data_IF_858353597787
#
_entry.id   IF_858353597787
#
_cell.length_a   1.000
_cell.length_b   1.000
_cell.length_c   1.000
_cell.angle_alpha   90.00
_cell.angle_beta   90.00
_cell.angle_gamma   90.00
#
_symmetry.space_group_name_H-M   'P 1'
#
loop_
_entity.id
_entity.type
_entity.pdbx_description
1 polymer ?
#
# COMPACT_ATOMS: atom_id res chain seq x y z
N UNK A 1 -1.19 17.02 -13.19
CA UNK A 1 -1.45 15.35 -12.73
C UNK A 1 -2.01 15.49 -10.63
N UNK A 2 -3.27 15.49 -10.53
CA UNK A 2 -3.11 15.64 -8.94
C UNK A 2 -2.63 14.10 -8.34
N UNK A 3 -1.83 14.48 -7.88
CA UNK A 3 -0.96 13.15 -6.77
C UNK A 3 -2.38 12.64 -6.35
N UNK A 4 -2.72 11.69 -5.88
CA UNK A 4 -4.08 10.45 -5.27
C UNK A 4 -3.34 10.70 -3.65
N UNK A 5 -3.83 11.66 -2.87
CA UNK A 5 -3.16 11.89 -1.33
C UNK A 5 -3.22 10.54 -0.97
N UNK A 6 -1.79 10.43 -0.17
CA UNK A 6 -1.46 8.40 -0.27
C UNK A 6 -1.91 8.65 1.34
N UNK A 7 -2.21 7.98 1.96
CA UNK A 7 -2.94 7.34 3.64
C UNK A 7 -1.65 8.30 4.72
N UNK A 8 -2.36 8.75 5.70
CA UNK A 8 -1.47 8.89 6.77
C UNK A 8 -1.12 8.06 7.63
N UNK A 9 -0.07 7.93 8.38
CA UNK A 9 0.48 6.90 8.57
C UNK A 9 -0.13 6.57 10.24
N UNK A 10 -0.79 8.01 10.79
CA UNK A 10 -1.11 8.43 11.84
C UNK A 10 -2.51 7.33 12.33
N UNK A 11 -3.57 7.06 11.34
CA UNK A 11 -4.40 5.97 11.17
C UNK A 11 -4.34 4.64 10.76
N UNK A 12 -2.37 4.27 10.61
CA UNK A 12 -2.50 3.09 10.39
C UNK A 12 -2.07 1.87 11.47
N UNK A 13 -2.48 0.71 11.65
CA UNK A 13 -2.66 -0.32 12.62
C UNK A 13 -0.59 -0.06 13.26
N UNK A 14 -1.01 -0.51 14.46
CA UNK A 14 0.25 0.01 14.94
C UNK A 14 1.61 -1.11 14.53
N UNK A 15 0.72 -2.31 14.27
CA UNK A 15 1.84 -3.29 13.31
C UNK A 15 2.38 -2.86 12.11
N UNK A 16 2.00 -1.86 11.73
CA UNK A 16 2.06 -1.37 10.11
C UNK A 16 3.68 -0.87 9.93
N UNK A 17 4.05 -1.44 8.94
CA UNK A 17 5.38 -1.47 8.49
C UNK A 17 5.65 -0.57 7.14
N UNK A 18 5.16 -1.16 6.50
CA UNK A 18 4.77 -0.57 4.84
C UNK A 18 3.43 0.37 4.44
N UNK A 19 3.40 1.17 3.81
CA UNK A 19 2.50 1.78 3.00
C UNK A 19 2.57 1.57 1.56
N UNK A 20 1.90 1.18 0.72
CA UNK A 20 1.58 1.13 -0.84
C UNK A 20 0.37 1.19 -1.48
N UNK A 21 0.50 1.50 -3.00
CA UNK A 21 -0.47 1.44 -3.63
C UNK A 21 -0.89 0.19 -4.77
N UNK A 22 -1.89 -0.39 -4.94
CA UNK A 22 -1.96 -1.13 -6.44
C UNK A 22 -2.07 -0.26 -7.33
N UNK A 23 -1.90 -0.67 -7.87
CA UNK A 23 -2.28 -0.69 -9.56
C UNK A 23 -3.91 0.12 -10.11
N UNK A 24 -4.48 -0.41 -9.47
CA UNK A 24 -6.35 -0.37 -9.52
C UNK A 24 -6.28 1.75 -8.43
N UNK A 25 -5.10 1.84 -7.75
CA UNK A 25 -5.34 2.58 -6.32
C UNK A 25 -5.91 1.92 -5.46
N UNK A 26 -6.03 1.28 -4.66
CA UNK A 26 -6.62 0.98 -3.57
C UNK A 26 -5.06 1.13 -2.57
N UNK A 27 -5.55 1.31 -1.33
CA UNK A 27 -4.12 1.20 -0.70
C UNK A 27 -4.07 0.44 0.73
N UNK A 28 -3.03 0.07 0.99
CA UNK A 28 -2.91 -0.79 1.95
C UNK A 28 -1.57 -0.62 2.75
N UNK A 29 -1.70 -1.13 4.29
CA UNK A 29 -0.52 -1.58 5.31
C UNK A 29 -0.61 -2.84 5.51
N UNK A 30 0.85 -2.82 5.36
CA UNK A 30 0.96 -3.99 5.31
C UNK A 30 2.28 -4.27 6.47
N UNK A 31 2.49 -5.33 7.28
CA UNK A 31 3.51 -5.69 8.43
C UNK A 31 4.55 -6.31 8.48
N UNK A 32 5.08 -6.45 6.96
CA UNK A 32 6.11 -7.01 6.45
C UNK A 32 6.17 -6.42 4.89
N UNK A 33 7.72 -6.28 4.55
CA UNK A 33 7.77 -5.73 2.93
C UNK A 33 6.89 -6.67 2.15
N UNK A 34 5.65 -5.95 1.09
CA UNK A 34 5.19 -7.26 0.10
C UNK A 34 5.92 -6.97 -0.99
N UNK A 35 5.44 -8.31 -1.68
CA UNK A 35 5.71 -8.56 -3.15
C UNK A 35 5.18 -8.42 -3.84
N UNK A 36 5.73 -7.84 -5.10
CA UNK A 36 5.28 -7.05 -6.61
C UNK A 36 4.41 -8.36 -7.04
N UNK A 37 2.81 -8.43 -6.85
CA UNK A 37 2.05 -9.18 -8.09
C UNK A 37 1.89 -8.24 -9.15
N UNK A 38 1.00 -8.83 -10.45
CA UNK A 38 1.03 -8.42 -11.29
C UNK A 38 0.31 -6.84 -11.73
N UNK A 39 -0.65 -6.30 -10.77
CA UNK A 39 -1.40 -5.61 -10.65
C UNK A 39 -1.32 -4.81 -9.27
N UNK A 40 -0.88 -5.79 -8.10
CA UNK A 40 -1.03 -5.36 -7.09
C UNK A 40 0.31 -5.82 -6.31
N UNK A 41 0.46 -4.97 -4.79
CA UNK A 41 1.06 -5.72 -4.05
C UNK A 41 0.76 -6.91 -2.75
N UNK A 42 1.19 -7.94 -2.51
CA UNK A 42 0.76 -8.98 -2.01
C UNK A 42 1.46 -9.38 -0.43
N UNK A 43 0.75 -9.61 0.49
CA UNK A 43 1.10 -10.52 1.74
C UNK A 43 1.83 -11.80 1.31
N UNK A 44 2.71 -12.09 2.28
CA UNK A 44 3.25 -13.15 2.09
C UNK A 44 2.27 -14.07 3.48
N UNK A 45 2.27 -15.65 3.36
CA UNK A 45 1.74 -16.35 4.40
C UNK A 45 2.22 -16.00 5.82
N UNK A 46 1.33 -15.23 6.57
CA UNK A 46 1.27 -15.29 7.96
C UNK A 46 1.73 -13.60 8.23
N UNK A 47 1.72 -12.95 6.97
CA UNK A 47 2.03 -11.42 7.02
C UNK A 47 0.80 -10.58 6.91
N UNK A 48 0.21 -9.47 7.72
CA UNK A 48 -1.09 -8.69 7.94
C UNK A 48 -0.94 -7.85 7.01
N UNK A 49 -2.26 -7.79 6.43
CA UNK A 49 -2.49 -6.30 5.47
C UNK A 49 -3.40 -5.67 5.75
N UNK A 50 -3.75 -4.35 5.52
CA UNK A 50 -4.93 -3.37 5.89
C UNK A 50 -5.52 -2.79 5.03
N UNK A 51 -6.53 -2.63 4.64
CA UNK A 51 -7.10 -1.49 3.29
C UNK A 51 -6.88 -0.42 4.35
N UNK A 52 -5.89 0.84 3.37
CA UNK A 52 -5.95 2.10 4.02
C UNK A 52 -6.84 3.04 3.45
N UNK A 53 -7.32 2.65 2.15
CA UNK A 53 -8.51 3.54 1.20
C UNK A 53 -8.07 3.79 0.07
N UNK A 54 -9.02 4.18 -0.92
CA UNK A 54 -9.02 4.13 -2.37
C UNK A 54 -8.58 5.46 -3.10
N UNK A 55 -7.64 5.39 -3.57
CA UNK A 55 -7.12 6.60 -4.76
C UNK A 55 -7.53 6.19 -5.72
N UNK A 56 -6.99 7.18 -7.04
CA UNK A 56 -6.86 6.93 -8.34
C UNK A 56 -5.78 5.98 -8.80
N UNK A 57 -6.66 5.03 -10.02
CA UNK A 57 -5.55 4.31 -10.49
C UNK A 57 -3.99 5.64 -10.97
N UNK A 58 -3.26 3.57 -10.73
CA UNK A 58 -1.94 4.82 -10.68
C UNK A 58 -1.16 3.79 -11.69
N UNK A 59 -0.61 4.32 -12.91
CA UNK A 59 0.74 2.84 -13.55
C UNK A 59 1.87 3.11 -13.32
N UNK A 60 2.53 4.01 -12.25
CA UNK A 60 3.65 3.99 -11.58
C UNK A 60 3.72 3.64 -9.85
N UNK A 61 2.21 2.95 -9.74
CA UNK A 61 1.97 2.20 -8.41
C UNK A 61 3.22 1.58 -7.51
N UNK A 62 4.00 1.01 -7.95
CA UNK A 62 5.63 0.08 -7.75
C UNK A 62 6.14 1.48 -6.37
N UNK A 63 6.30 2.32 -7.73
CA UNK A 63 6.91 3.89 -6.84
C UNK A 63 6.46 4.11 -5.57
N UNK A 64 5.10 3.75 -5.22
CA UNK A 64 4.23 4.36 -4.25
C UNK A 64 5.08 3.41 -2.58
N UNK A 65 5.69 2.15 -2.79
CA UNK A 65 6.03 1.23 -1.31
C UNK A 65 6.80 2.32 -0.68
N UNK A 66 6.34 2.30 0.55
CA UNK A 66 7.09 3.32 1.92
C UNK A 66 7.30 2.56 2.92
N UNK A 67 8.38 2.49 3.47
CA UNK A 67 8.46 1.97 5.10
C UNK A 67 8.68 3.04 5.79
N UNK A 68 7.91 2.71 7.15
CA UNK A 68 8.25 3.51 8.23
C UNK A 68 9.08 3.92 8.86
#
# INVERSE_FOLDING_TARGET
>A
MSKSASPKWQFAPQWAKYLAQDANGKWWFFSAKPVEGVNEWMCQPGQMAHEAGQGKPNAKWRDTLEAK
#
